data_IF_570041543424
#
_entry.id   IF_570041543424
#
_cell.length_a   1.000
_cell.length_b   1.000
_cell.length_c   1.000
_cell.angle_alpha   90.00
_cell.angle_beta   90.00
_cell.angle_gamma   90.00
#
_symmetry.space_group_name_H-M   'P 1'
#
loop_
_entity.id
_entity.type
_entity.pdbx_description
1 polymer ?
#
# COMPACT_ATOMS: atom_id res chain seq x y z
N UNK A 1 17.25 -10.43 7.51
CA UNK A 1 17.11 -9.19 8.52
C UNK A 1 17.00 -8.60 7.09
N UNK A 2 15.88 -7.66 6.57
CA UNK A 2 15.91 -6.59 5.27
C UNK A 2 16.45 -5.71 5.92
N UNK A 3 16.38 -4.52 5.00
CA UNK A 3 17.06 -3.41 5.12
C UNK A 3 16.17 -2.66 5.67
N UNK A 4 16.93 -1.56 7.38
CA UNK A 4 15.67 -1.08 7.60
C UNK A 4 15.28 -1.22 9.41
N UNK A 5 15.77 -2.54 9.57
CA UNK A 5 15.53 -3.24 11.08
C UNK A 5 16.94 -3.28 11.90
N UNK A 6 17.73 -1.90 11.08
CA UNK A 6 19.08 -2.34 12.19
C UNK A 6 18.42 -0.79 13.43
N UNK A 7 18.57 -1.26 14.45
CA UNK A 7 17.96 -0.37 15.55
C UNK A 7 19.48 0.53 15.84
N UNK A 8 19.42 1.87 15.71
CA UNK A 8 19.91 3.02 16.57
C UNK A 8 19.98 2.70 17.90
N UNK A 9 21.15 3.16 18.26
CA UNK A 9 21.40 3.31 19.70
C UNK A 9 22.00 4.65 20.08
N UNK A 10 21.00 5.57 20.56
CA UNK A 10 20.87 6.96 21.09
C UNK A 10 22.17 6.81 21.70
N UNK A 11 22.45 7.91 21.86
CA UNK A 11 24.19 8.22 22.39
C UNK A 11 23.61 9.35 23.23
N UNK A 12 22.91 10.03 23.54
CA UNK A 12 22.59 10.76 24.10
C UNK A 12 21.65 10.77 25.98
N UNK A 13 22.26 9.66 26.82
CA UNK A 13 22.45 9.86 27.98
C UNK A 13 21.80 9.02 28.85
N UNK A 14 21.96 8.58 29.60
CA UNK A 14 21.51 7.07 30.15
C UNK A 14 20.05 7.27 31.34
N UNK A 15 19.13 6.41 31.04
CA UNK A 15 18.80 5.77 31.98
C UNK A 15 17.85 5.15 31.54
N UNK A 16 17.93 3.71 32.53
CA UNK A 16 17.27 2.49 31.79
C UNK A 16 15.29 2.58 31.02
N UNK A 17 15.32 1.62 30.62
CA UNK A 17 14.23 0.30 30.40
C UNK A 17 12.94 1.14 30.14
N UNK A 18 12.14 0.38 28.87
CA UNK A 18 10.70 0.54 28.96
C UNK A 18 10.62 1.89 27.42
N UNK A 19 11.72 2.03 26.50
CA UNK A 19 11.77 2.57 25.29
C UNK A 19 11.81 2.06 24.22
N UNK A 20 11.01 2.06 23.25
CA UNK A 20 10.76 1.00 21.98
C UNK A 20 12.33 1.94 21.14
N UNK A 21 12.87 0.73 20.77
CA UNK A 21 13.76 0.39 20.20
C UNK A 21 14.03 1.67 18.97
N UNK A 22 14.30 2.63 18.38
CA UNK A 22 13.95 3.51 17.64
C UNK A 22 15.19 2.53 16.03
N UNK A 23 14.64 2.47 14.96
CA UNK A 23 14.82 1.86 13.59
C UNK A 23 15.02 2.84 12.82
N UNK A 24 16.78 2.09 12.24
CA UNK A 24 16.94 3.05 11.36
C UNK A 24 15.58 3.70 9.95
N UNK A 25 14.84 2.68 9.48
CA UNK A 25 13.56 3.28 9.04
C UNK A 25 12.84 4.48 9.25
N UNK A 26 12.45 4.51 10.75
CA UNK A 26 12.07 5.50 11.30
C UNK A 26 12.50 7.08 11.20
N UNK A 27 14.10 7.08 11.78
CA UNK A 27 15.03 7.92 11.80
C UNK A 27 14.80 8.76 10.10
N UNK A 28 14.96 7.75 9.01
CA UNK A 28 14.84 8.36 7.74
C UNK A 28 13.59 8.87 7.36
N UNK A 29 12.32 8.12 7.46
CA UNK A 29 10.89 8.74 8.19
C UNK A 29 10.80 10.20 8.51
N UNK A 30 11.74 10.27 9.84
CA UNK A 30 11.61 11.64 10.55
C UNK A 30 12.39 12.01 9.78
N UNK A 31 13.68 12.33 9.57
CA UNK A 31 14.57 13.43 8.22
C UNK A 31 13.49 13.92 6.82
N UNK A 32 12.79 13.08 6.18
CA UNK A 32 11.91 13.12 4.99
C UNK A 32 11.47 14.24 5.80
N UNK A 33 10.12 14.03 7.01
CA UNK A 33 8.99 14.85 7.26
C UNK A 33 9.31 16.02 7.73
N UNK A 34 10.60 16.34 8.54
CA UNK A 34 11.36 17.67 8.89
C UNK A 34 11.63 18.37 7.48
N UNK A 35 12.25 17.55 6.72
CA UNK A 35 12.75 18.20 5.22
C UNK A 35 11.43 18.82 4.88
N UNK A 36 10.36 17.76 4.19
CA UNK A 36 9.27 18.16 3.89
C UNK A 36 8.52 19.25 4.77
N UNK A 37 8.63 19.42 5.56
CA UNK A 37 7.96 20.46 6.93
C UNK A 37 8.75 22.21 6.48
N UNK A 38 9.87 21.76 6.37
CA UNK A 38 10.73 23.02 5.98
C UNK A 38 10.66 23.33 4.50
N UNK A 39 10.67 22.57 3.29
CA UNK A 39 10.39 22.98 2.05
C UNK A 39 9.06 23.54 2.11
N UNK A 40 8.32 22.98 2.64
CA UNK A 40 6.91 23.26 2.86
C UNK A 40 6.26 24.53 3.28
N UNK A 41 7.23 25.17 4.12
CA UNK A 41 7.21 26.77 4.38
C UNK A 41 7.77 27.43 3.62
N UNK A 42 8.69 27.09 2.87
CA UNK A 42 9.21 27.93 2.01
C UNK A 42 7.98 27.85 0.52
N UNK A 43 7.59 27.24 0.49
CA UNK A 43 6.45 26.98 -0.67
C UNK A 43 5.15 27.76 -0.47
N UNK A 44 4.36 27.67 0.41
CA UNK A 44 3.83 28.23 1.01
C UNK A 44 3.74 29.67 0.75
N UNK A 45 4.99 30.38 0.51
CA UNK A 45 4.79 31.73 -0.11
C UNK A 45 4.52 32.34 -1.55
N UNK A 46 4.01 31.03 -2.04
CA UNK A 46 4.16 31.22 -3.33
C UNK A 46 2.90 30.28 -4.70
N UNK A 47 2.15 29.37 -4.26
CA UNK A 47 1.32 28.93 -4.37
C UNK A 47 -0.10 28.61 -3.78
N UNK A 48 -1.23 29.55 -3.21
CA UNK A 48 -2.37 29.07 -3.16
C UNK A 48 -2.95 28.38 -3.99
N UNK A 49 -3.59 27.51 -3.86
CA UNK A 49 -4.17 26.44 -4.71
C UNK A 49 -5.89 27.75 -5.53
N UNK A 50 -5.74 27.64 -5.92
CA UNK A 50 -7.68 28.18 -6.74
C UNK A 50 -8.52 27.60 -6.53
N UNK A 51 -9.71 27.67 -6.42
CA UNK A 51 -10.72 27.72 -6.48
C UNK A 51 -11.21 26.49 -7.38
N UNK A 52 -11.09 26.59 -8.61
CA UNK A 52 -11.02 25.69 -9.70
C UNK A 52 -10.28 24.46 -9.72
N UNK A 53 -8.81 24.64 -9.03
CA UNK A 53 -8.32 23.54 -8.46
C UNK A 53 -8.64 22.74 -7.87
N UNK A 54 -9.04 23.42 -6.27
CA UNK A 54 -9.76 22.89 -5.49
C UNK A 54 -10.88 21.84 -5.36
N UNK A 55 -11.89 22.17 -6.51
CA UNK A 55 -13.00 21.72 -7.06
C UNK A 55 -12.44 20.24 -8.12
N UNK A 56 -11.43 20.68 -8.96
CA UNK A 56 -10.98 19.28 -9.28
C UNK A 56 -10.05 18.71 -8.52
N UNK A 57 -9.04 18.54 -7.82
CA UNK A 57 -9.05 17.76 -6.87
C UNK A 57 -10.17 16.65 -6.09
N UNK A 58 -11.11 17.79 -5.56
CA UNK A 58 -12.09 17.42 -4.69
C UNK A 58 -12.91 16.51 -5.44
N UNK A 59 -13.15 16.76 -6.56
CA UNK A 59 -13.40 15.91 -8.08
C UNK A 59 -12.67 14.40 -8.25
N UNK A 60 -12.12 14.73 -8.49
CA UNK A 60 -11.40 13.62 -8.25
C UNK A 60 -11.01 12.28 -7.32
N UNK A 61 -10.79 12.80 -6.12
CA UNK A 61 -10.72 12.09 -4.93
C UNK A 61 -12.40 11.46 -5.13
N UNK A 62 -13.52 12.23 -4.81
CA UNK A 62 -14.81 11.68 -4.66
C UNK A 62 -14.70 10.94 -6.21
N UNK A 63 -14.66 10.97 -6.65
CA UNK A 63 -14.81 9.86 -8.44
C UNK A 63 -13.85 8.57 -8.01
N UNK A 64 -12.78 8.74 -7.06
CA UNK A 64 -11.77 7.37 -6.82
C UNK A 64 -11.40 7.18 -5.52
N UNK A 65 -12.73 7.19 -4.99
CA UNK A 65 -12.72 6.96 -3.44
C UNK A 65 -12.63 5.38 -2.37
N UNK A 66 -12.12 4.77 -3.74
CA UNK A 66 -11.83 3.18 -3.49
C UNK A 66 -10.08 3.21 -3.81
N UNK A 67 -9.57 4.33 -3.96
CA UNK A 67 -7.93 4.85 -4.22
C UNK A 67 -7.09 3.65 -5.85
N UNK A 68 -8.20 2.99 -6.19
CA UNK A 68 -7.60 2.74 -7.53
C UNK A 68 -8.47 3.11 -8.48
N UNK A 69 -7.30 3.91 -9.87
CA UNK A 69 -8.02 4.08 -10.72
C UNK A 69 -8.20 2.74 -11.90
N UNK A 70 -8.93 3.13 -13.30
CA UNK A 70 -8.88 2.19 -14.10
C UNK A 70 -7.26 2.61 -14.79
N UNK A 71 -6.34 3.05 -15.11
CA UNK A 71 -5.51 3.65 -15.22
C UNK A 71 -4.31 3.09 -14.62
N UNK A 72 -4.82 3.08 -13.51
CA UNK A 72 -3.66 2.96 -12.21
C UNK A 72 -3.91 1.11 -12.15
N UNK A 73 -4.81 0.57 -12.84
CA UNK A 73 -4.69 -0.93 -13.08
C UNK A 73 -4.30 -1.45 -14.24
N UNK A 74 -4.13 -0.86 -14.95
CA UNK A 74 -3.46 -0.90 -16.39
C UNK A 74 -1.90 -0.70 -16.13
N UNK A 75 -1.52 0.11 -15.38
CA UNK A 75 -0.56 0.41 -15.08
C UNK A 75 0.41 -0.52 -14.42
N UNK A 76 -0.25 -1.23 -13.45
CA UNK A 76 -0.17 -2.31 -12.67
C UNK A 76 0.16 -3.25 -13.07
N UNK A 77 -1.22 -3.76 -14.04
CA UNK A 77 -0.46 -5.34 -15.06
C UNK A 77 0.99 -5.40 -15.98
N UNK A 78 0.65 -3.63 -16.28
CA UNK A 78 1.71 -3.43 -17.24
C UNK A 78 3.37 -3.18 -16.69
N UNK A 79 3.39 -2.68 -15.46
CA UNK A 79 4.74 -2.52 -14.99
C UNK A 79 5.10 -3.96 -13.87
N UNK A 80 4.08 -4.66 -13.32
CA UNK A 80 4.67 -5.83 -12.31
C UNK A 80 5.40 -6.76 -13.15
N UNK A 81 6.07 -7.17 -12.70
CA UNK A 81 6.76 -8.52 -13.22
C UNK A 81 6.02 -9.50 -13.11
N UNK A 82 6.81 -10.81 -14.00
CA UNK A 82 5.82 -11.97 -13.26
C UNK A 82 6.18 -13.02 -12.83
N UNK A 83 5.44 -13.39 -11.55
CA UNK A 83 5.89 -14.01 -10.42
C UNK A 83 6.49 -13.12 -9.50
N UNK A 84 6.42 -11.80 -9.72
CA UNK A 84 6.69 -11.02 -8.29
C UNK A 84 5.47 -10.70 -7.55
N UNK A 85 6.35 -10.78 -6.13
CA UNK A 85 5.78 -10.16 -4.86
C UNK A 85 5.99 -8.72 -5.11
N UNK A 86 4.41 -8.14 -4.36
CA UNK A 86 4.63 -6.93 -3.72
C UNK A 86 3.69 -6.10 -2.72
N UNK A 87 4.07 -5.34 -1.77
CA UNK A 87 2.77 -4.72 -1.14
C UNK A 87 2.16 -3.87 -1.82
N UNK A 88 1.10 -4.30 -1.98
CA UNK A 88 -0.02 -2.94 -2.86
C UNK A 88 -0.78 -2.92 -1.57
N UNK A 89 -1.00 -1.69 -1.77
CA UNK A 89 -1.56 0.01 -1.04
C UNK A 89 -3.35 -0.05 -1.81
N UNK A 90 -4.12 0.07 -1.25
CA UNK A 90 -5.78 0.47 -1.54
C UNK A 90 -6.55 0.10 -0.11
N UNK A 91 -7.34 1.39 -0.45
CA UNK A 91 -8.26 1.67 0.87
C UNK A 91 -7.93 1.73 2.28
N UNK A 92 -6.78 2.04 2.87
CA UNK A 92 -5.78 2.14 3.57
C UNK A 92 -5.55 0.80 4.22
N UNK A 93 -5.55 0.00 3.16
CA UNK A 93 -5.32 -1.54 3.43
C UNK A 93 -3.71 -2.31 2.74
N UNK A 94 -3.20 -2.72 3.49
CA UNK A 94 -1.79 -3.34 2.61
C UNK A 94 -2.32 -4.72 2.44
N UNK A 95 -2.24 -5.37 1.18
CA UNK A 95 -2.08 -6.88 0.70
C UNK A 95 -0.81 -7.07 0.05
N UNK A 96 -0.61 -8.25 0.47
CA UNK A 96 -0.10 -8.84 -0.81
C UNK A 96 -0.40 -9.32 -2.19
N UNK A 97 0.20 -9.23 -3.22
CA UNK A 97 0.03 -8.84 -4.48
C UNK A 97 1.06 -9.55 -4.79
N UNK A 98 0.72 -10.30 -5.68
CA UNK A 98 1.70 -11.44 -7.21
C UNK A 98 0.61 -11.54 -8.37
N UNK A 99 1.80 -11.14 -9.45
CA UNK A 99 1.71 -11.75 -10.63
C UNK A 99 1.77 -12.88 -11.36
N UNK A 100 0.79 -13.74 -12.19
CA UNK A 100 0.63 -14.91 -12.64
C UNK A 100 -0.25 -14.97 -13.58
N UNK A 101 0.64 -15.70 -14.59
CA UNK A 101 -0.02 -15.69 -16.39
C UNK A 101 -0.63 -14.13 -16.66
N UNK A 102 -0.17 -13.17 -16.30
CA UNK A 102 -0.10 -12.20 -16.68
C UNK A 102 -1.40 -11.42 -16.12
N UNK A 103 -1.91 -11.94 -14.83
CA UNK A 103 -2.58 -11.33 -13.89
C UNK A 103 -2.22 -11.07 -12.60
N UNK A 104 -3.54 -10.15 -12.09
CA UNK A 104 -2.95 -9.70 -10.13
C UNK A 104 -3.81 -10.73 -9.61
N UNK A 105 -3.59 -10.97 -8.63
CA UNK A 105 -3.92 -11.56 -7.23
C UNK A 105 -2.93 -11.18 -5.93
N UNK A 106 -4.07 -10.96 -5.12
CA UNK A 106 -4.11 -10.42 -4.10
C UNK A 106 -4.80 -11.63 -2.49
N UNK A 107 -3.22 -11.80 -2.05
CA UNK A 107 -4.05 -12.73 -1.17
C UNK A 107 -4.74 -13.04 -0.16
N UNK A 108 -5.43 -13.62 0.23
CA UNK A 108 -6.86 -13.77 0.90
C UNK A 108 -6.17 -13.97 2.29
N UNK A 109 -6.45 -12.74 3.68
CA UNK A 109 -5.90 -12.69 4.60
C UNK A 109 -7.33 -12.68 5.37
N UNK A 110 -8.20 -12.39 5.64
CA UNK A 110 -9.48 -11.98 6.55
C UNK A 110 -9.73 -13.52 6.75
N UNK A 111 -9.96 -13.50 8.71
CA UNK A 111 -10.27 -14.74 9.53
C UNK A 111 -11.71 -15.17 9.17
N UNK A 112 -12.32 -14.65 8.66
CA UNK A 112 -13.70 -15.06 7.93
C UNK A 112 -13.54 -16.81 6.98
N UNK A 113 -12.35 -16.44 6.26
CA UNK A 113 -12.39 -17.86 5.37
C UNK A 113 -11.43 -18.30 5.91
N UNK A 114 -10.80 -18.65 7.55
CA UNK A 114 -10.19 -19.92 8.00
C UNK A 114 -10.60 -21.23 7.82
N UNK A 115 -11.78 -21.17 7.33
CA UNK A 115 -12.29 -22.80 7.43
C UNK A 115 -12.21 -23.48 5.93
N UNK A 116 -12.19 -22.16 5.34
CA UNK A 116 -12.02 -22.53 3.51
C UNK A 116 -10.41 -22.63 2.59
N UNK A 117 -9.74 -23.67 3.58
CA UNK A 117 -8.41 -23.96 2.82
C UNK A 117 -8.02 -23.79 1.35
N UNK A 118 -8.88 -24.46 0.52
CA UNK A 118 -8.56 -23.88 -0.67
C UNK A 118 -8.54 -22.26 -1.43
N UNK A 119 -9.68 -21.56 -0.22
CA UNK A 119 -9.26 -20.04 -0.72
C UNK A 119 -8.19 -19.46 -0.51
N UNK A 120 -7.18 -19.01 -1.41
CA UNK A 120 -5.96 -18.14 -1.21
C UNK A 120 -6.09 -16.86 -2.11
N UNK A 121 -6.41 -17.11 -3.06
CA UNK A 121 -6.15 -15.82 -3.47
C UNK A 121 -7.64 -14.73 -4.39
N UNK A 122 -7.37 -13.73 -4.32
CA UNK A 122 -8.70 -13.06 -4.84
C UNK A 122 -7.95 -11.72 -6.20
N UNK A 123 -8.82 -12.35 -7.21
CA UNK A 123 -8.09 -11.89 -8.82
C UNK A 123 -8.72 -10.26 -8.58
N UNK A 124 -7.44 -9.33 -8.69
CA UNK A 124 -7.27 -8.15 -8.61
C UNK A 124 -8.13 -7.63 -10.21
N UNK A 125 -9.30 -7.54 -10.71
CA UNK A 125 -9.73 -7.72 -12.34
C UNK A 125 -10.28 -5.88 -12.26
N UNK A 126 -10.90 -5.87 -11.63
CA UNK A 126 -11.73 -4.21 -11.59
C UNK A 126 -11.19 -3.90 -10.60
N UNK A 127 -11.80 -2.12 -10.60
CA UNK A 127 -11.50 -1.51 -9.81
C UNK A 127 -13.02 -1.48 -8.42
N UNK A 128 -14.16 -1.89 -8.64
CA UNK A 128 -15.70 -2.17 -8.05
C UNK A 128 -15.36 -2.82 -7.12
N UNK A 129 -15.09 -4.10 -7.14
CA UNK A 129 -14.79 -5.31 -5.80
C UNK A 129 -15.75 -6.23 -6.48
N UNK A 130 -15.83 -6.44 -7.65
CA UNK A 130 -16.37 -7.97 -8.20
C UNK A 130 -15.29 -8.75 -8.41
N UNK A 131 -14.71 -9.81 -7.62
CA UNK A 131 -13.76 -10.55 -7.50
C UNK A 131 -14.12 -12.00 -7.80
N UNK A 132 -13.22 -12.54 -8.01
CA UNK A 132 -13.41 -14.16 -8.12
C UNK A 132 -11.92 -14.97 -7.31
N UNK A 133 -12.65 -15.54 -6.15
CA UNK A 133 -11.84 -16.15 -5.18
C UNK A 133 -11.08 -17.27 -5.99
N UNK A 134 -9.77 -18.01 -5.79
CA UNK A 134 -8.88 -18.72 -6.32
C UNK A 134 -8.11 -19.47 -5.53
N UNK A 135 -7.88 -20.52 -5.58
CA UNK A 135 -6.90 -21.81 -4.82
C UNK A 135 -5.24 -21.34 -4.80
N UNK A 136 -4.62 -22.03 -4.48
CA UNK A 136 -3.22 -21.95 -4.11
C UNK A 136 -2.62 -22.22 -5.56
N UNK A 137 -3.30 -22.70 -6.49
CA UNK A 137 -2.92 -22.85 -7.98
C UNK A 137 -3.55 -22.32 -8.94
N UNK A 138 -3.82 -21.18 -8.39
CA UNK A 138 -4.58 -20.12 -9.20
C UNK A 138 -5.64 -20.71 -10.14
N UNK A 139 -6.31 -21.95 -9.42
CA UNK A 139 -7.73 -22.08 -10.43
C UNK A 139 -8.82 -21.33 -9.36
N UNK A 140 -9.71 -21.21 -10.54
CA UNK A 140 -11.31 -20.71 -9.38
C UNK A 140 -11.73 -21.27 -8.54
N UNK A 141 -11.93 -20.66 -6.94
CA UNK A 141 -12.51 -21.50 -6.28
C UNK A 141 -13.86 -21.66 -6.01
N UNK A 142 -14.29 -22.81 -6.09
CA UNK A 142 -15.93 -23.05 -5.84
C UNK A 142 -16.29 -23.49 -4.27
N UNK A 143 -17.33 -23.06 -3.56
CA UNK A 143 -17.75 -23.39 -2.17
C UNK A 143 -18.64 -24.65 -2.49
N UNK A 144 -18.10 -26.30 -2.26
CA UNK A 144 -19.23 -27.00 -2.49
C UNK A 144 -20.43 -26.98 -1.39
#
# INVERSE_FOLDING_TARGET
MYEGEECVLDTRTGNFEDREPVYKGEVVLQEQADKSTLAALDLRAKEEITLEQGELVKSFLSNNASQLTFCGLFSLQGGLKQHELCVFFRNNHFSTMFKFEGELYLLVTDEGYINLPDLVWEKLKEVNGDTLFMTGNFKEFKVE
#
